data_IF_456435335471
#
_entry.id   IF_456435335471
#
_cell.length_a   1.000
_cell.length_b   1.000
_cell.length_c   1.000
_cell.angle_alpha   90.00
_cell.angle_beta   90.00
_cell.angle_gamma   90.00
#
_symmetry.space_group_name_H-M   'P 1'
#
loop_
_entity.id
_entity.type
_entity.pdbx_description
1 polymer ?
#
# COMPACT_ATOMS: atom_id res chain seq x y z
N UNK A 1 -14.41 12.65 11.92
CA UNK A 1 -14.76 14.09 12.28
C UNK A 1 -13.84 15.51 12.00
N UNK A 2 -12.97 14.86 13.55
CA UNK A 2 -12.29 16.73 13.40
C UNK A 2 -11.38 16.72 12.26
N UNK A 3 -10.85 15.92 11.78
CA UNK A 3 -9.73 16.17 10.56
C UNK A 3 -10.56 16.86 9.31
N UNK A 4 -11.73 17.10 8.89
CA UNK A 4 -12.52 17.60 7.54
C UNK A 4 -12.50 19.11 8.19
N UNK A 5 -13.19 19.45 9.22
CA UNK A 5 -13.36 20.42 9.24
C UNK A 5 -12.27 21.62 9.86
N UNK A 6 -11.12 20.66 10.18
CA UNK A 6 -10.23 21.44 10.41
C UNK A 6 -8.97 21.86 9.41
N UNK A 7 -9.17 20.73 7.98
CA UNK A 7 -8.97 20.89 7.23
C UNK A 7 -8.99 21.76 5.92
N UNK A 8 -10.51 21.71 6.16
CA UNK A 8 -11.26 23.00 5.56
C UNK A 8 -10.98 24.51 5.94
N UNK A 9 -10.64 24.36 7.16
CA UNK A 9 -10.64 25.93 8.02
C UNK A 9 -8.76 26.05 7.31
N UNK A 10 -8.02 25.11 7.61
CA UNK A 10 -6.52 24.90 7.12
C UNK A 10 -6.60 25.51 5.54
N UNK A 11 -7.37 25.54 4.83
CA UNK A 11 -7.28 25.43 3.19
C UNK A 11 -7.80 26.47 2.46
N UNK A 12 -8.94 26.72 3.40
CA UNK A 12 -9.69 28.27 3.44
C UNK A 12 -8.23 29.30 3.36
N UNK A 13 -7.71 29.00 4.57
CA UNK A 13 -6.46 29.86 4.95
C UNK A 13 -5.40 29.71 4.30
N UNK A 14 -5.25 29.37 2.94
CA UNK A 14 -4.41 29.26 2.22
C UNK A 14 -2.97 28.35 2.77
N UNK A 15 -3.38 27.10 3.59
CA UNK A 15 -2.01 26.53 4.62
C UNK A 15 -2.03 25.26 3.60
N UNK A 16 -1.06 24.76 3.94
CA UNK A 16 -0.60 23.46 3.51
C UNK A 16 -1.15 22.21 4.66
N UNK A 17 -1.78 20.99 3.98
CA UNK A 17 -2.31 19.93 5.00
C UNK A 17 -1.52 18.81 5.18
N UNK A 18 -1.07 18.50 6.30
CA UNK A 18 -0.67 17.05 6.25
C UNK A 18 -2.18 16.38 6.85
N UNK A 19 -2.81 15.35 6.77
CA UNK A 19 -3.77 14.70 7.16
C UNK A 19 -3.43 13.25 7.54
N UNK A 20 -3.36 12.58 8.58
CA UNK A 20 -3.60 10.74 8.54
C UNK A 20 -4.02 10.03 8.05
N UNK A 21 -4.40 9.08 7.87
CA UNK A 21 -5.29 8.20 7.21
C UNK A 21 -6.03 7.73 8.08
N UNK A 22 -7.74 7.60 7.95
CA UNK A 22 -7.56 8.10 6.14
C UNK A 22 -8.31 9.34 5.83
N UNK A 23 -7.83 9.70 4.48
CA UNK A 23 -8.03 11.19 4.63
C UNK A 23 -9.68 11.80 5.30
N UNK A 24 -10.69 10.83 4.91
CA UNK A 24 -11.75 11.82 5.38
C UNK A 24 -12.65 10.43 6.14
N UNK A 25 -13.92 10.86 6.00
CA UNK A 25 -15.03 9.42 6.34
C UNK A 25 -15.54 9.23 4.91
N UNK A 26 -15.35 10.10 4.04
CA UNK A 26 -16.27 10.14 3.07
C UNK A 26 -15.58 10.10 1.55
N UNK A 27 -16.16 9.87 0.21
CA UNK A 27 -15.14 10.29 -0.82
C UNK A 27 -15.30 11.32 -1.44
N UNK A 28 -16.77 11.87 -0.84
CA UNK A 28 -17.43 13.19 -0.95
C UNK A 28 -16.31 14.36 -0.56
N UNK A 29 -16.14 13.93 0.93
CA UNK A 29 -15.48 14.56 1.52
C UNK A 29 -14.08 14.75 1.26
N UNK A 30 -13.17 13.95 0.61
CA UNK A 30 -12.01 13.91 0.45
C UNK A 30 -11.91 14.81 -1.17
N UNK A 31 -12.72 14.57 -2.07
CA UNK A 31 -13.26 15.37 -3.46
C UNK A 31 -13.06 17.12 -2.70
N UNK A 32 -14.47 17.03 -1.83
CA UNK A 32 -14.14 18.86 -1.43
C UNK A 32 -12.54 19.78 -0.49
N UNK A 33 -11.92 18.66 -0.08
CA UNK A 33 -10.77 19.35 0.18
C UNK A 33 -9.84 18.93 -0.35
N UNK A 34 -9.52 18.27 -1.47
CA UNK A 34 -8.92 18.36 -2.90
C UNK A 34 -9.14 19.20 -3.74
N UNK A 35 -10.42 20.06 -4.15
CA UNK A 35 -10.42 21.01 -4.95
C UNK A 35 -10.14 22.58 -3.75
N UNK A 36 -10.73 22.57 -2.40
CA UNK A 36 -10.77 23.59 -1.86
C UNK A 36 -8.62 23.83 -1.46
N UNK A 37 -8.35 22.79 -1.90
CA UNK A 37 -6.75 22.83 -2.19
C UNK A 37 -6.05 23.63 -3.12
N UNK A 38 -6.93 22.88 -4.24
CA UNK A 38 -6.37 23.46 -5.94
C UNK A 38 -6.81 25.06 -6.23
N UNK A 39 -8.13 25.88 -5.53
CA UNK A 39 -8.36 26.66 -5.44
C UNK A 39 -7.63 27.28 -4.93
N UNK A 40 -6.93 26.99 -3.72
CA UNK A 40 -6.17 27.86 -2.51
C UNK A 40 -4.94 28.15 -2.99
N UNK A 41 -4.07 27.37 -4.07
CA UNK A 41 -2.98 26.64 -4.02
C UNK A 41 -2.44 26.22 -3.16
N UNK A 42 -3.10 24.96 -2.16
CA UNK A 42 -2.18 24.63 -1.13
C UNK A 42 -2.32 23.45 -1.59
N UNK A 43 -1.17 22.54 -0.80
CA UNK A 43 -0.94 21.14 -0.81
C UNK A 43 -1.50 20.52 0.43
N UNK A 44 -2.02 19.18 -0.42
CA UNK A 44 -2.98 17.89 0.92
C UNK A 44 -1.98 17.14 0.39
N UNK A 45 -1.10 16.47 1.45
CA UNK A 45 -0.47 15.04 1.92
C UNK A 45 -0.99 14.16 2.75
N UNK A 46 -1.54 12.68 2.51
CA UNK A 46 -1.96 12.08 3.29
C UNK A 46 -0.92 11.28 4.15
N UNK A 47 -1.39 10.78 4.96
CA UNK A 47 0.00 10.48 5.98
C UNK A 47 0.08 8.65 5.90
N UNK A 48 -0.04 8.10 4.52
CA UNK A 48 0.38 7.02 4.02
C UNK A 48 1.87 6.54 4.48
N UNK A 49 1.79 6.08 5.58
CA UNK A 49 3.33 6.06 5.70
C UNK A 49 4.31 4.86 5.80
N UNK A 50 3.25 3.50 5.11
CA UNK A 50 3.79 2.36 4.38
C UNK A 50 4.82 2.56 3.11
N UNK A 51 4.42 3.77 2.27
CA UNK A 51 5.06 4.05 1.00
C UNK A 51 6.26 4.92 1.42
N UNK A 52 6.65 4.79 2.25
CA UNK A 52 8.49 5.54 2.91
C UNK A 52 8.48 4.30 3.86
N UNK A 53 8.17 2.94 3.79
CA UNK A 53 8.78 2.38 4.61
C UNK A 53 10.37 1.82 3.66
N UNK A 54 11.49 1.60 4.89
CA UNK A 54 12.62 1.60 4.55
C UNK A 54 12.86 0.32 3.73
N UNK A 55 12.04 -0.87 3.71
CA UNK A 55 12.42 -2.12 2.62
C UNK A 55 11.92 -2.23 1.47
N UNK A 56 11.03 -0.49 1.17
CA UNK A 56 10.06 -0.85 -0.22
C UNK A 56 11.70 0.01 -1.03
N UNK A 57 12.47 0.93 -0.15
CA UNK A 57 13.60 1.44 -1.31
C UNK A 57 14.26 0.58 -2.38
N UNK A 58 15.03 -0.50 -2.01
CA UNK A 58 15.41 -1.47 -2.67
C UNK A 58 14.52 -1.89 -4.07
N UNK A 59 13.33 -1.45 -4.34
CA UNK A 59 12.32 -1.41 -4.85
C UNK A 59 12.64 -0.31 -6.18
N UNK A 60 13.06 0.53 -6.08
CA UNK A 60 13.17 1.68 -6.90
C UNK A 60 14.18 1.28 -8.11
N UNK A 61 15.61 0.40 -7.41
CA UNK A 61 16.32 -0.17 -8.54
C UNK A 61 15.62 -0.79 -9.88
N UNK A 62 14.10 -1.55 -9.40
CA UNK A 62 13.78 -2.28 -10.38
C UNK A 62 12.67 -1.52 -11.25
N UNK A 63 12.54 -2.44 -12.59
CA UNK A 63 11.47 -1.47 -13.96
C UNK A 63 10.42 -2.67 -13.10
N UNK A 64 9.25 -2.15 -12.28
CA UNK A 64 7.96 -3.01 -11.76
C UNK A 64 7.55 -3.04 -12.64
N UNK A 65 6.56 -3.65 -13.58
CA UNK A 65 5.20 -4.79 -13.92
C UNK A 65 4.72 -5.69 -13.54
N UNK A 66 4.41 -5.39 -12.03
CA UNK A 66 3.77 -6.47 -11.19
C UNK A 66 2.62 -7.36 -12.42
N UNK A 67 2.51 -8.74 -12.73
CA UNK A 67 1.12 -9.34 -13.00
C UNK A 67 0.49 -9.56 -11.76
N UNK A 68 1.42 -10.53 -10.39
CA UNK A 68 0.55 -10.69 -9.22
C UNK A 68 1.19 -9.94 -7.96
N UNK A 69 -0.27 -9.54 -7.39
CA UNK A 69 0.72 -8.89 -6.12
C UNK A 69 -0.21 -9.50 -4.77
N UNK A 70 0.55 -10.44 -3.73
CA UNK A 70 -0.12 -10.74 -2.73
C UNK A 70 0.15 -9.63 -1.38
N UNK A 71 -0.58 -9.46 -0.65
CA UNK A 71 -0.47 -8.83 0.62
C UNK A 71 -1.12 -9.04 1.56
N UNK A 72 -0.37 -9.23 2.73
CA UNK A 72 -0.92 -9.66 4.51
C UNK A 72 -0.49 -8.91 5.48
N UNK A 73 -1.47 -8.40 6.13
CA UNK A 73 -1.40 -7.66 7.16
C UNK A 73 -2.06 -8.13 8.12
N UNK A 74 -1.35 -9.01 9.13
CA UNK A 74 -2.09 -9.35 10.27
C UNK A 74 -1.73 -8.76 11.51
N UNK A 75 -2.68 -8.71 12.60
CA UNK A 75 -2.07 -8.34 13.81
C UNK A 75 -3.22 -8.93 15.06
N UNK A 76 -2.54 -9.01 16.41
CA UNK A 76 -3.12 -9.44 17.39
C UNK A 76 -4.56 -8.64 17.45
N UNK A 77 -5.47 -9.27 18.03
CA UNK A 77 -6.52 -8.27 18.60
C UNK A 77 -5.74 -7.03 19.83
N UNK A 78 -6.78 -6.48 19.61
CA UNK A 78 -6.43 -5.00 20.36
C UNK A 78 -7.80 -4.60 20.32
N UNK A 79 -7.77 -3.89 22.04
CA UNK A 79 -9.51 -3.12 22.06
C UNK A 79 -9.47 -1.82 21.62
N UNK A 80 -8.14 -1.14 21.84
CA UNK A 80 -8.31 0.24 20.70
C UNK A 80 -8.52 0.16 19.48
N UNK A 81 -9.12 0.67 18.63
CA UNK A 81 -9.45 0.74 17.35
C UNK A 81 -10.10 -0.67 17.09
N UNK A 82 -10.96 -0.94 17.79
CA UNK A 82 -11.81 -2.10 17.69
C UNK A 82 -13.26 -1.71 17.00
N UNK A 83 -13.77 -0.49 16.84
CA UNK A 83 -14.93 0.00 16.50
C UNK A 83 -14.66 0.46 15.54
N UNK A 84 -13.11 0.76 14.54
CA UNK A 84 -13.11 0.91 13.34
C UNK A 84 -13.24 -0.39 12.35
N UNK A 85 -13.47 -0.52 11.26
CA UNK A 85 -13.89 -1.40 9.99
C UNK A 85 -11.98 -2.21 9.89
N UNK A 86 -11.72 -3.13 9.90
CA UNK A 86 -10.00 -3.89 9.71
C UNK A 86 -10.10 -3.74 8.12
N UNK A 87 -10.87 -3.01 7.51
CA UNK A 87 -10.66 -2.19 5.84
C UNK A 87 -10.12 -1.04 5.81
N UNK A 88 -10.62 0.02 6.49
CA UNK A 88 -10.47 0.78 6.73
C UNK A 88 -9.51 1.13 7.77
N UNK A 89 -9.03 0.40 8.98
CA UNK A 89 -7.67 0.45 10.04
C UNK A 89 -6.77 0.13 9.27
N UNK A 90 -6.89 -1.15 8.90
CA UNK A 90 -5.37 -2.19 8.33
C UNK A 90 -5.41 -2.31 6.71
N UNK A 91 -6.14 -2.45 6.10
CA UNK A 91 -6.26 -2.97 4.74
C UNK A 91 -5.75 -1.48 3.77
N UNK A 92 -6.37 -0.68 4.07
CA UNK A 92 -6.01 0.70 3.19
C UNK A 92 -4.73 1.00 3.43
N UNK A 93 -3.83 0.83 4.02
CA UNK A 93 -2.28 0.78 3.66
C UNK A 93 -1.58 0.16 2.52
N UNK A 94 -2.28 -1.51 2.56
CA UNK A 94 -1.89 -2.29 1.74
C UNK A 94 -2.85 -2.00 0.77
N UNK A 95 -4.03 -1.08 0.07
CA UNK A 95 -4.93 -0.61 -0.86
C UNK A 95 -3.89 0.47 -1.61
N UNK A 96 -3.20 1.02 -0.62
CA UNK A 96 -2.65 2.36 -1.25
C UNK A 96 -1.29 1.99 -1.97
N UNK A 97 -0.77 0.88 -1.05
CA UNK A 97 0.75 0.36 -1.62
C UNK A 97 0.38 0.08 -3.32
N UNK A 98 -0.48 -0.91 -2.89
CA UNK A 98 -1.04 -1.79 -4.19
C UNK A 98 -1.27 -0.47 -5.55
N UNK A 99 -2.13 -0.09 -5.21
CA UNK A 99 -2.69 1.24 -6.27
C UNK A 99 -0.89 2.26 -6.70
N UNK A 100 -0.57 2.24 -5.86
CA UNK A 100 1.18 2.77 -6.24
C UNK A 100 2.36 1.92 -6.98
N UNK A 101 2.03 0.53 -6.79
CA UNK A 101 2.55 -0.49 -7.74
C UNK A 101 2.20 -0.40 -8.86
N UNK A 102 0.81 -1.04 -8.96
CA UNK A 102 -0.16 -1.14 -10.74
C UNK A 102 -0.67 0.09 -10.98
N UNK A 103 0.24 1.07 -11.95
CA UNK A 103 -0.46 2.26 -12.42
C UNK A 103 -1.95 1.66 -14.21
N UNK A 104 -2.67 1.15 -13.08
CA UNK A 104 -3.64 0.99 -13.94
C UNK A 104 -4.90 1.05 -13.73
N UNK A 105 -5.87 1.05 -14.19
CA UNK A 105 -7.33 1.28 -13.98
C UNK A 105 -7.94 -0.13 -13.42
N UNK A 106 -8.45 0.02 -11.87
CA UNK A 106 -9.29 -1.34 -11.36
C UNK A 106 -10.44 -1.89 -12.72
N UNK A 107 -10.71 -2.75 -12.61
CA UNK A 107 -11.81 -3.57 -13.28
C UNK A 107 -12.92 -4.42 -12.70
N UNK A 108 -11.87 -5.16 -11.67
CA UNK A 108 -13.34 -5.34 -10.75
C UNK A 108 -12.83 -5.90 -9.28
N UNK A 109 -13.15 -6.02 -7.81
CA UNK A 109 -13.19 -6.13 -7.23
C UNK A 109 -14.38 -6.74 -6.25
N UNK A 110 -13.49 -8.32 -5.95
CA UNK A 110 -14.16 -9.42 -5.28
C UNK A 110 -13.60 -9.39 -3.83
N UNK A 111 -14.61 -9.20 -2.67
CA UNK A 111 -14.07 -9.25 -1.24
C UNK A 111 -15.35 -10.13 -0.28
N UNK A 112 -14.12 -10.42 0.60
CA UNK A 112 -15.19 -11.18 1.53
C UNK A 112 -14.89 -11.06 2.76
N UNK A 113 -15.33 -11.16 4.15
CA UNK A 113 -14.86 -10.94 5.47
C UNK A 113 -15.68 -11.81 6.50
N UNK A 114 -15.09 -11.45 7.62
CA UNK A 114 -16.08 -12.47 8.56
C UNK A 114 -15.52 -11.45 10.30
N UNK A 115 -16.72 -12.23 10.78
CA UNK A 115 -16.46 -11.30 12.37
C UNK A 115 -16.34 -12.17 13.12
N UNK A 116 -15.67 -12.42 14.46
CA UNK A 116 -15.23 -13.35 14.63
C UNK A 116 -15.12 -12.84 16.42
N UNK A 117 -14.36 -12.31 16.74
CA UNK A 117 -14.81 -11.64 18.20
C UNK A 117 -15.03 -10.20 18.18
N UNK A 118 -15.69 -9.51 17.22
CA UNK A 118 -16.53 -8.32 17.32
C UNK A 118 -17.51 -8.19 16.28
N UNK A 119 -18.24 -7.21 16.69
CA UNK A 119 -19.54 -6.68 15.72
C UNK A 119 -19.24 -6.36 14.48
N UNK A 120 -17.88 -6.27 14.93
CA UNK A 120 -17.28 -5.40 13.62
C UNK A 120 -16.53 -7.12 11.88
N UNK A 121 -16.08 -6.55 11.11
CA UNK A 121 -15.37 -7.36 10.35
C UNK A 121 -13.92 -7.15 11.01
N UNK A 122 -13.82 -8.44 11.37
CA UNK A 122 -12.41 -8.87 12.44
C UNK A 122 -10.99 -9.38 10.93
N UNK A 123 -11.80 -10.10 9.99
CA UNK A 123 -11.08 -10.77 8.86
C UNK A 123 -11.51 -10.02 7.59
N UNK A 124 -10.40 -9.98 6.76
CA UNK A 124 -11.39 -8.99 5.13
C UNK A 124 -10.19 -9.91 3.98
N UNK A 125 -11.02 -10.39 3.20
CA UNK A 125 -10.00 -10.61 2.01
C UNK A 125 -10.52 -10.17 0.66
N UNK A 126 -9.55 -9.52 -0.25
CA UNK A 126 -9.71 -8.63 -1.06
C UNK A 126 -8.95 -9.15 -2.65
N UNK A 127 -9.73 -9.09 -3.47
CA UNK A 127 -8.75 -9.66 -4.51
C UNK A 127 -9.16 -8.44 -5.91
N UNK A 128 -8.49 -7.74 -6.48
CA UNK A 128 -8.15 -6.50 -7.41
C UNK A 128 -7.71 -7.22 -8.33
N UNK A 129 -8.47 -6.92 -9.53
CA UNK A 129 -8.50 -7.18 -11.07
C UNK A 129 -7.79 -5.75 -11.60
N UNK A 130 -7.22 -5.75 -12.50
CA UNK A 130 -6.67 -4.18 -12.75
C UNK A 130 -6.72 -4.12 -14.48
N UNK A 131 -7.05 -3.75 -15.08
CA UNK A 131 -7.37 -3.56 -16.89
C UNK A 131 -6.16 -4.17 -17.72
N UNK A 132 -4.56 -4.10 -17.13
CA UNK A 132 -3.65 -4.24 -17.64
C UNK A 132 -3.38 -5.40 -17.02
N UNK A 133 -4.16 -6.97 -16.90
CA UNK A 133 -4.30 -7.98 -16.32
C UNK A 133 -3.64 -8.49 -15.14
N UNK A 134 -2.98 -7.04 -14.19
CA UNK A 134 -2.66 -7.48 -12.64
C UNK A 134 -4.04 -7.63 -11.78
N UNK A 135 -3.50 -8.44 -10.92
CA UNK A 135 -4.06 -9.07 -10.15
C UNK A 135 -3.60 -8.59 -8.42
N UNK A 136 -4.55 -8.33 -7.65
CA UNK A 136 -3.92 -8.21 -6.51
C UNK A 136 -4.60 -8.73 -5.20
N UNK A 137 -4.24 -9.54 -4.20
CA UNK A 137 -5.00 -10.28 -3.34
C UNK A 137 -4.27 -9.52 -1.96
N UNK A 138 -5.37 -9.39 -1.23
CA UNK A 138 -4.76 -8.33 0.03
C UNK A 138 -5.94 -9.19 1.22
N UNK A 139 -4.75 -9.36 1.99
CA UNK A 139 -5.63 -10.30 3.59
C UNK A 139 -4.87 -9.52 4.81
N UNK A 140 -6.28 -9.14 5.34
CA UNK A 140 -6.33 -8.26 6.81
C UNK A 140 -7.30 -9.02 8.00
N UNK A 141 -6.57 -8.82 8.83
CA UNK A 141 -6.91 -10.14 10.34
C UNK A 141 -6.67 -8.92 11.14
N UNK A 142 -7.48 -8.44 12.39
CA UNK A 142 -6.88 -7.96 13.79
C UNK A 142 -7.17 -9.12 14.70
N UNK A 143 -7.82 -10.32 13.88
CA UNK A 143 -7.54 -11.74 15.47
C UNK A 143 -6.54 -12.81 15.30
N UNK A 144 -5.39 -12.15 14.59
CA UNK A 144 -4.26 -13.21 14.46
C UNK A 144 -3.52 -13.56 15.67
N UNK A 145 -2.63 -14.04 15.24
CA UNK A 145 -1.93 -14.79 16.78
C UNK A 145 -0.99 -13.98 16.70
N UNK A 146 0.11 -13.61 15.33
CA UNK A 146 1.19 -13.33 14.93
C UNK A 146 1.01 -12.11 14.70
N UNK A 147 1.86 -10.77 14.15
CA UNK A 147 2.08 -9.65 14.06
C UNK A 147 2.65 -10.43 12.43
N UNK A 148 1.98 -10.28 11.43
CA UNK A 148 2.42 -10.44 9.61
C UNK A 148 2.32 -8.47 9.02
N UNK A 149 2.98 -8.25 8.12
CA UNK A 149 3.38 -7.49 7.10
C UNK A 149 3.97 -7.88 6.36
N UNK A 150 3.18 -8.18 4.94
CA UNK A 150 4.28 -8.97 3.99
C UNK A 150 3.53 -8.37 2.46
N UNK A 151 4.78 -8.06 1.86
CA UNK A 151 4.23 -8.19 0.28
C UNK A 151 4.60 -8.96 -0.36
N UNK A 152 4.14 -9.43 -1.54
CA UNK A 152 5.34 -10.09 -2.50
C UNK A 152 4.49 -9.95 -3.90
N UNK A 153 5.40 -9.51 -4.41
CA UNK A 153 5.71 -9.18 -5.81
C UNK A 153 5.91 -9.95 -6.94
N UNK A 154 4.83 -10.30 -8.30
CA UNK A 154 5.44 -11.56 -9.32
C UNK A 154 5.46 -10.77 -10.18
N UNK A 155 6.37 -10.81 -11.57
CA UNK A 155 6.06 -10.31 -12.38
C UNK A 155 7.02 -11.44 -13.05
N UNK A 156 7.15 -11.00 -14.73
CA UNK A 156 7.82 -12.37 -15.58
C UNK A 156 9.77 -11.99 -15.00
N UNK A 157 9.91 -13.34 -14.88
CA UNK A 157 11.53 -13.64 -14.40
C UNK A 157 11.92 -13.09 -13.06
N UNK A 158 10.93 -12.31 -12.56
CA UNK A 158 11.45 -11.70 -11.05
C UNK A 158 10.29 -11.44 -9.94
N UNK A 159 10.44 -12.21 -8.84
CA UNK A 159 9.73 -12.59 -7.61
C UNK A 159 10.34 -11.61 -6.56
N UNK A 160 9.65 -10.91 -6.02
CA UNK A 160 10.41 -9.69 -4.87
C UNK A 160 9.16 -10.67 -3.43
N UNK A 161 10.05 -10.32 -2.44
CA UNK A 161 9.33 -10.35 -1.15
C UNK A 161 9.83 -9.49 0.12
N UNK A 162 8.67 -8.92 0.61
CA UNK A 162 8.90 -8.12 1.72
C UNK A 162 8.43 -7.87 3.09
N UNK A 163 9.26 -8.15 3.83
CA UNK A 163 8.69 -8.14 5.28
C UNK A 163 9.40 -6.97 5.99
N UNK A 164 7.97 -5.94 6.05
CA UNK A 164 7.98 -4.58 6.89
C UNK A 164 8.51 -4.67 8.25
N UNK A 165 7.78 -5.79 8.83
CA UNK A 165 8.16 -6.03 10.35
C UNK A 165 9.51 -6.18 10.28
N UNK A 166 10.10 -6.80 9.75
CA UNK A 166 11.78 -6.97 10.20
C UNK A 166 12.40 -5.98 9.41
N UNK A 167 12.38 -5.75 8.23
CA UNK A 167 12.75 -4.10 7.33
C UNK A 167 13.69 -5.59 6.31
N UNK A 168 12.84 -6.24 5.74
CA UNK A 168 13.60 -6.95 4.99
C UNK A 168 13.25 -7.13 3.15
N UNK A 169 14.01 -7.57 2.43
CA UNK A 169 13.62 -7.60 0.86
C UNK A 169 14.45 -8.53 0.28
N UNK A 170 14.04 -9.57 -0.19
CA UNK A 170 14.33 -10.81 -0.70
C UNK A 170 14.18 -10.54 -2.30
N UNK A 171 15.24 -10.88 -2.64
CA UNK A 171 14.38 -10.57 -4.65
C UNK A 171 14.95 -11.99 -5.56
N UNK A 172 14.32 -12.51 -6.36
CA UNK A 172 14.77 -13.66 -6.73
C UNK A 172 14.67 -13.29 -9.09
N UNK A 173 15.47 -13.25 -9.31
CA UNK A 173 15.72 -13.23 -10.37
C UNK A 173 15.94 -14.36 -11.26
N UNK A 174 15.21 -14.33 -12.26
CA UNK A 174 15.36 -15.93 -13.50
C UNK A 174 15.56 -15.06 -14.44
N UNK A 175 17.48 -15.45 -14.79
CA UNK A 175 18.14 -14.74 -15.83
C UNK A 175 18.84 -15.93 -16.67
N UNK A 176 19.08 -15.83 -18.36
CA UNK A 176 20.07 -16.94 -18.77
C UNK A 176 21.61 -16.94 -17.99
N UNK A 177 22.23 -18.69 -18.43
CA UNK A 177 22.80 -19.46 -17.33
C UNK A 177 23.94 -18.63 -17.17
N UNK A 178 24.41 -18.15 -18.75
CA UNK A 178 25.42 -17.04 -18.84
C UNK A 178 25.61 -16.06 -18.66
N UNK A 179 24.59 -15.45 -17.67
CA UNK A 179 24.61 -13.77 -17.31
C UNK A 179 25.13 -13.81 -15.72
N UNK A 180 25.90 -12.84 -15.48
CA UNK A 180 26.11 -13.03 -14.21
C UNK A 180 25.54 -11.28 -13.05
N UNK A 181 24.75 -11.75 -12.27
CA UNK A 181 24.50 -10.52 -11.02
C UNK A 181 25.42 -9.96 -10.27
N UNK A 182 26.23 -9.17 -10.00
CA UNK A 182 27.07 -8.66 -8.97
C UNK A 182 26.59 -8.50 -7.69
N UNK A 183 25.04 -8.39 -7.82
CA UNK A 183 24.40 -8.45 -6.39
C UNK A 183 24.12 -10.15 -6.16
N UNK A 184 23.91 -10.72 -6.73
CA UNK A 184 23.47 -11.83 -6.55
C UNK A 184 24.29 -12.74 -4.98
N UNK A 185 23.65 -13.11 -3.96
CA UNK A 185 24.38 -13.76 -2.88
C UNK A 185 24.33 -15.02 -2.82
N UNK A 186 23.39 -15.79 -3.75
CA UNK A 186 24.03 -17.28 -4.28
C UNK A 186 22.69 -17.42 -5.25
N UNK A 187 22.88 -18.23 -6.13
CA UNK A 187 22.17 -18.77 -7.37
C UNK A 187 22.04 -20.02 -7.42
N UNK A 188 21.50 -20.39 -8.54
CA UNK A 188 20.66 -21.70 -8.38
C UNK A 188 20.39 -21.77 -9.76
N UNK A 189 20.64 -23.51 -10.26
CA UNK A 189 20.37 -23.50 -11.29
C UNK A 189 18.84 -23.90 -11.80
N UNK A 190 17.97 -23.69 -13.28
CA UNK A 190 16.42 -23.30 -13.27
C UNK A 190 16.71 -24.17 -14.74
N UNK A 191 16.12 -24.91 -14.70
CA UNK A 191 15.64 -25.42 -16.33
C UNK A 191 14.38 -25.39 -16.93
N UNK A 192 13.86 -24.32 -17.77
CA UNK A 192 12.10 -23.79 -18.06
C UNK A 192 11.94 -23.93 -19.66
N UNK A 193 11.54 -25.14 -20.18
CA UNK A 193 11.24 -25.18 -21.80
C UNK A 193 12.02 -25.68 -22.22
N UNK A 194 13.36 -26.41 -21.52
CA UNK A 194 14.34 -26.94 -22.49
C UNK A 194 15.77 -26.02 -22.33
N UNK A 195 15.45 -24.46 -21.74
CA UNK A 195 16.47 -23.68 -21.54
C UNK A 195 17.24 -23.30 -20.26
N UNK A 196 18.46 -23.60 -20.48
CA UNK A 196 19.31 -23.16 -19.04
C UNK A 196 19.36 -22.06 -18.87
N UNK A 197 18.47 -21.96 -17.06
CA UNK A 197 18.94 -20.62 -17.05
C UNK A 197 19.44 -20.68 -15.63
N UNK A 198 19.40 -19.63 -14.61
CA UNK A 198 19.85 -19.55 -13.47
C UNK A 198 18.60 -18.56 -12.28
N UNK A 199 18.40 -18.81 -11.38
CA UNK A 199 17.80 -17.80 -10.26
C UNK A 199 18.66 -17.23 -9.94
N UNK A 200 19.04 -16.33 -9.56
CA UNK A 200 20.08 -15.41 -8.81
C UNK A 200 18.93 -15.01 -7.79
N UNK A 201 19.78 -15.01 -6.64
CA UNK A 201 19.01 -14.37 -5.11
C UNK A 201 19.45 -13.73 -4.33
N UNK A 202 19.00 -12.20 -4.12
CA UNK A 202 19.52 -11.16 -3.76
C UNK A 202 18.66 -10.69 -2.09
N UNK A 203 19.91 -9.96 -1.51
CA UNK A 203 19.19 -9.75 -0.32
C UNK A 203 19.86 -8.20 -0.12
N UNK A 204 19.14 -7.36 -0.38
CA UNK A 204 19.68 -5.53 -0.10
C UNK A 204 19.71 -5.31 1.05
N UNK A 205 20.95 -4.94 1.51
CA UNK A 205 20.76 -4.29 2.86
C UNK A 205 19.84 -3.04 2.64
N UNK A 206 19.23 -3.05 3.49
CA UNK A 206 18.15 -2.13 4.07
C UNK A 206 18.42 -0.90 5.18
N UNK A 207 18.50 0.35 4.92
CA UNK A 207 18.81 1.92 4.93
C UNK A 207 17.85 1.56 6.63
N UNK A 208 18.68 2.36 7.37
CA UNK A 208 18.25 2.28 8.95
C UNK A 208 17.61 3.99 8.75
N UNK A 209 16.52 4.35 7.90
CA UNK A 209 15.71 5.85 8.32
C UNK A 209 14.23 5.67 8.60
N UNK A 210 14.29 6.86 9.52
CA UNK A 210 13.16 7.18 9.86
C UNK A 210 11.82 7.53 8.96
N UNK A 211 10.65 6.81 8.67
CA UNK A 211 10.14 6.98 7.51
C UNK A 211 9.56 7.77 7.97
N UNK A 212 8.62 8.41 9.42
CA UNK A 212 8.16 9.39 9.82
C UNK A 212 8.42 11.18 9.79
N UNK A 213 10.07 10.81 9.50
CA UNK A 213 10.74 11.90 9.54
C UNK A 213 10.88 12.38 8.15
N UNK A 214 11.16 11.32 7.49
CA UNK A 214 11.19 11.31 5.88
C UNK A 214 9.32 11.69 5.04
N UNK A 215 8.68 11.51 5.91
CA UNK A 215 6.73 11.86 5.28
C UNK A 215 7.30 13.57 5.61
N UNK A 216 7.25 13.30 6.82
CA UNK A 216 7.83 15.18 7.07
C UNK A 216 8.76 16.05 6.77
N UNK A 217 9.74 15.71 5.78
CA UNK A 217 10.50 15.95 5.54
C UNK A 217 10.24 16.51 3.58
N UNK A 218 9.49 14.91 3.03
CA UNK A 218 9.27 15.30 1.56
C UNK A 218 7.51 16.39 1.84
N UNK A 219 6.75 16.56 2.64
CA UNK A 219 5.85 17.60 3.24
C UNK A 219 6.53 18.69 2.81
N UNK A 220 7.77 18.85 3.83
CA UNK A 220 8.01 20.36 3.75
C UNK A 220 8.97 20.66 2.04
N UNK A 221 9.45 19.79 1.52
CA UNK A 221 9.76 19.86 0.51
C UNK A 221 8.91 20.20 -0.50
N UNK A 222 7.61 19.36 -0.58
CA UNK A 222 6.84 20.06 -1.65
C UNK A 222 6.01 21.28 -1.52
N UNK A 223 6.03 21.45 -0.20
CA UNK A 223 5.47 22.93 0.20
C UNK A 223 6.26 24.42 -0.52
N UNK A 224 7.90 23.47 -0.44
CA UNK A 224 8.73 24.52 -1.19
C UNK A 224 8.84 24.60 -2.31
N UNK A 225 8.11 23.55 -3.25
CA UNK A 225 8.12 23.21 -4.73
C UNK A 225 9.17 22.42 -5.33
N UNK A 226 9.88 21.54 -4.31
CA UNK A 226 11.46 21.28 -4.44
C UNK A 226 11.32 19.73 -4.91
N UNK A 227 9.80 18.89 -4.20
CA UNK A 227 9.49 17.46 -4.52
C UNK A 227 8.28 17.45 -4.96
N UNK A 228 7.35 16.61 -5.33
CA UNK A 228 5.90 16.15 -5.01
C UNK A 228 5.57 15.68 -4.16
N UNK A 229 4.21 15.81 -3.67
CA UNK A 229 4.06 14.78 -2.73
C UNK A 229 4.00 13.76 -2.82
N UNK A 230 4.60 12.30 -1.60
CA UNK A 230 4.91 11.09 -1.80
C UNK A 230 3.10 10.58 -1.98
N UNK A 231 2.59 11.32 -0.89
CA UNK A 231 0.97 10.47 -1.03
C UNK A 231 0.20 11.70 -1.20
N UNK A 232 -0.37 12.10 -2.36
CA UNK A 232 -0.61 13.38 -2.70
C UNK A 232 -2.85 13.08 -2.16
N UNK A 233 -3.41 14.36 -1.83
CA UNK A 233 -4.75 14.05 -1.56
C UNK A 233 -5.41 13.38 -2.30
N UNK A 234 -5.01 13.24 -3.94
CA UNK A 234 -6.10 12.00 -5.11
C UNK A 234 -5.59 10.75 -4.37
N UNK A 235 -4.11 10.30 -4.17
CA UNK A 235 -4.04 9.09 -3.87
C UNK A 235 -4.54 8.79 -2.77
N UNK A 236 -4.64 9.52 -1.81
CA UNK A 236 -4.83 9.35 -0.42
C UNK A 236 -6.77 8.98 -0.30
N UNK A 237 -7.51 9.87 -1.40
CA UNK A 237 -8.82 9.95 -1.81
C UNK A 237 -9.18 8.22 -2.50
N UNK A 238 -8.29 8.25 -3.54
CA UNK A 238 -8.52 6.57 -4.04
C UNK A 238 -8.27 5.72 -3.43
N UNK A 239 -7.02 5.45 -2.34
CA UNK A 239 -7.18 4.32 -1.31
C UNK A 239 -8.27 4.06 -0.66
N UNK A 240 -8.97 5.68 0.10
CA UNK A 240 -10.01 5.75 0.85
C UNK A 240 -11.29 4.89 0.05
N UNK A 241 -11.39 5.20 -1.60
CA UNK A 241 -12.61 4.75 -2.36
C UNK A 241 -12.33 3.39 -2.59
N UNK A 242 -11.12 2.66 -2.69
CA UNK A 242 -11.35 1.61 -2.89
C UNK A 242 -11.82 0.69 -1.66
N UNK A 243 -11.04 1.06 -0.43
CA UNK A 243 -11.27 0.44 1.11
C UNK A 243 -13.19 0.51 1.60
N UNK A 244 -13.62 1.91 0.78
CA UNK A 244 -14.76 1.71 1.42
C UNK A 244 -15.75 0.76 0.46
N UNK A 245 -15.28 0.62 -1.10
CA UNK A 245 -16.06 0.02 -1.79
C UNK A 245 -15.54 -1.58 -1.53
N UNK A 246 -14.62 -2.05 -0.64
CA UNK A 246 -14.10 -2.98 -0.54
C UNK A 246 -15.06 -3.49 0.79
N UNK A 247 -15.54 -2.95 1.86
CA UNK A 247 -16.43 -3.01 2.86
C UNK A 247 -17.61 -2.87 2.71
N UNK A 248 -18.27 -1.91 1.66
CA UNK A 248 -19.43 -2.38 1.39
C UNK A 248 -19.87 -3.54 0.90
N UNK A 249 -19.61 -3.85 0.06
CA UNK A 249 -19.47 -5.20 -0.34
C UNK A 249 -19.55 -6.16 -0.15
N UNK A 250 -18.64 -6.35 1.48
CA UNK A 250 -18.37 -7.22 2.53
C UNK A 250 -19.88 -7.32 3.28
N UNK A 251 -20.15 -5.96 3.58
CA UNK A 251 -21.18 -5.74 4.44
C UNK A 251 -22.60 -6.36 3.79
N UNK A 252 -22.59 -5.77 2.42
CA UNK A 252 -23.48 -6.91 1.47
C UNK A 252 -23.82 -7.80 1.50
N UNK A 253 -22.81 -8.94 1.43
CA UNK A 253 -22.80 -9.85 1.53
C UNK A 253 -22.98 -10.67 3.30
N UNK A 254 -22.91 -9.93 4.23
CA UNK A 254 -23.33 -10.65 5.47
C UNK A 254 -24.63 -9.97 5.90
N UNK A 255 -25.11 -9.12 4.67
CA UNK A 255 -26.54 -9.05 5.27
C UNK A 255 -26.85 -8.11 6.65
N UNK A 256 -25.49 -6.77 6.78
CA UNK A 256 -25.39 -6.23 7.74
C UNK A 256 -25.31 -4.97 7.02
#
# INVERSE_FOLDING_TARGET
>A
REHVSTAEECLKSRKHVFIEKPITETVEEADMLINLAKENNAIVQVGHIERLNPALMPLADYDLNPKFVEVQRLAPYMIRGSDVPVVLDLMIHDIDLVLSLIPSSIKHIESTGVSIMTNSVDIANARISFENGAIANLTSSRVAKDRVRKLKIFQQDLYITVDFLIGLTEIYKAMDANQKDPDAIMTAPLELNGENRQIFYEKPTIPKIDALKMELENFIKSIKGEEAPIVDGTAGRNALSIAIEIQNKILEDLNI
#
